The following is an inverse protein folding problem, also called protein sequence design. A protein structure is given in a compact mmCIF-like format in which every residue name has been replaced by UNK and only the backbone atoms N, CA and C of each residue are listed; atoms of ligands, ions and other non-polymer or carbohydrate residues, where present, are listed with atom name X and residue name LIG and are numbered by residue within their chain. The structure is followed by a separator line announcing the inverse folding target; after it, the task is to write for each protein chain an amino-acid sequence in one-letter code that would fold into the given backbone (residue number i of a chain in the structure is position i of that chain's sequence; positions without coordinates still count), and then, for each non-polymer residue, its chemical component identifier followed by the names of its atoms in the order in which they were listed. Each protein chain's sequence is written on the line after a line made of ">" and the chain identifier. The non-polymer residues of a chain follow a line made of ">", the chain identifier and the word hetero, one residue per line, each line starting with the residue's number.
data_IF_316515735143
#
_entry.id   IF_316515735143
#
_cell.length_a   1.000
_cell.length_b   1.000
_cell.length_c   1.000
_cell.angle_alpha   90.00
_cell.angle_beta   90.00
_cell.angle_gamma   90.00
#
_symmetry.space_group_name_H-M   'P 1'
#
loop_
_entity.id
_entity.type
_entity.pdbx_description
1 polymer ?
#
# COMPACT_ATOMS: atom_id res chain seq x y z
N UNK A 1 -19.74 -8.59 0.46
CA UNK A 1 -18.88 -9.19 -0.77
C UNK A 1 -17.71 -8.09 -0.74
N UNK A 2 -16.42 -8.64 -1.33
CA UNK A 2 -14.84 -7.78 -1.72
C UNK A 2 -14.70 -8.55 -3.02
N UNK A 3 -14.25 -7.37 -3.40
CA UNK A 3 -13.43 -7.78 -5.08
C UNK A 3 -12.78 -6.73 -5.19
N UNK A 4 -11.58 -6.77 -6.53
CA UNK A 4 -10.74 -6.16 -7.07
C UNK A 4 -11.23 -5.55 -8.55
N UNK A 5 -11.04 -4.38 -8.57
CA UNK A 5 -11.43 -4.03 -10.11
C UNK A 5 -10.13 -4.08 -10.93
N UNK A 6 -10.38 -4.92 -11.98
CA UNK A 6 -9.40 -5.18 -13.05
C UNK A 6 -10.09 -4.77 -14.66
N UNK A 7 -9.67 -3.47 -14.85
CA UNK A 7 -10.10 -2.54 -15.72
C UNK A 7 -11.55 -2.69 -15.96
N UNK A 8 -12.23 -2.93 -16.82
CA UNK A 8 -13.71 -2.92 -17.08
C UNK A 8 -14.21 -4.30 -16.07
N UNK A 9 -13.92 -5.24 -15.43
CA UNK A 9 -14.18 -6.46 -14.87
C UNK A 9 -14.10 -5.75 -13.11
N UNK A 10 -15.00 -6.45 -12.61
CA UNK A 10 -14.54 -6.71 -11.12
C UNK A 10 -14.65 -8.39 -10.84
N UNK A 11 -14.07 -8.59 -10.02
CA UNK A 11 -13.18 -9.88 -9.78
C UNK A 11 -13.58 -10.21 -8.66
N UNK A 12 -14.55 -10.65 -8.28
CA UNK A 12 -14.92 -11.50 -6.62
C UNK A 12 -13.71 -12.50 -5.93
N UNK A 13 -13.29 -11.69 -4.78
CA UNK A 13 -12.41 -12.49 -3.87
C UNK A 13 -13.59 -13.22 -2.93
N UNK A 14 -14.77 -13.42 -3.11
CA UNK A 14 -15.55 -14.31 -1.87
C UNK A 14 -16.47 -14.71 -3.32
N UNK A 15 -17.58 -16.00 -2.72
CA UNK A 15 -18.74 -16.69 -3.72
C UNK A 15 -19.34 -15.67 -3.24
N UNK A 16 -20.30 -15.40 -4.76
CA UNK A 16 -22.28 -15.25 -4.83
C UNK A 16 -22.49 -15.28 -3.42
N UNK A 17 -23.49 -14.45 -3.00
CA UNK A 17 -24.29 -15.36 -1.95
C UNK A 17 -25.53 -15.88 -2.30
N UNK A 18 -26.10 -17.21 -2.40
CA UNK A 18 -27.08 -18.28 -2.76
C UNK A 18 -28.25 -17.45 -3.26
N UNK A 19 -28.73 -16.47 -3.27
CA UNK A 19 -29.20 -15.58 -3.38
C UNK A 19 -29.15 -14.76 -4.86
N UNK A 20 -28.27 -14.51 -5.89
CA UNK A 20 -27.57 -14.28 -6.74
C UNK A 20 -27.26 -15.39 -7.47
N UNK A 21 -27.57 -14.85 -8.92
CA UNK A 21 -27.51 -16.05 -9.79
C UNK A 21 -26.39 -15.84 -10.99
N UNK A 22 -26.03 -16.66 -11.48
CA UNK A 22 -25.08 -16.31 -12.68
C UNK A 22 -26.27 -16.03 -13.92
N UNK A 23 -26.01 -15.18 -14.59
CA UNK A 23 -26.46 -14.20 -15.85
C UNK A 23 -28.01 -13.07 -15.06
N UNK A 24 -27.65 -12.88 -13.81
CA UNK A 24 -28.73 -11.99 -13.64
C UNK A 24 -28.35 -10.93 -13.75
N UNK A 25 -29.15 -9.70 -14.15
CA UNK A 25 -28.54 -8.38 -13.55
C UNK A 25 -28.88 -7.90 -12.40
N UNK A 26 -27.87 -7.16 -12.11
CA UNK A 26 -27.16 -6.48 -10.90
C UNK A 26 -26.87 -5.44 -10.84
N UNK A 27 -27.48 -4.12 -10.20
CA UNK A 27 -26.75 -2.74 -9.75
C UNK A 27 -25.46 -2.97 -8.94
N UNK A 28 -24.52 -2.32 -8.83
CA UNK A 28 -23.30 -2.64 -8.19
C UNK A 28 -22.94 -0.91 -7.76
N UNK A 29 -22.46 -1.06 -6.23
CA UNK A 29 -22.67 -0.38 -5.38
C UNK A 29 -20.82 0.03 -5.44
N UNK A 30 -19.72 0.45 -5.66
CA UNK A 30 -18.39 0.50 -5.62
C UNK A 30 -17.93 1.47 -4.70
N UNK A 31 -17.42 1.15 -3.62
CA UNK A 31 -17.08 1.58 -2.59
C UNK A 31 -15.42 1.39 -2.44
N UNK A 32 -14.27 2.51 -2.65
CA UNK A 32 -12.73 2.25 -2.40
C UNK A 32 -12.53 2.25 -1.21
N UNK A 33 -12.45 0.95 -1.36
CA UNK A 33 -11.13 0.49 -0.26
C UNK A 33 -9.87 1.55 -0.11
N UNK A 34 -9.38 2.56 1.32
CA UNK A 34 -8.85 3.95 1.18
C UNK A 34 -7.87 2.20 1.61
N UNK A 35 -6.43 2.28 1.33
CA UNK A 35 -5.45 1.82 1.70
C UNK A 35 -4.86 2.76 2.88
N UNK A 36 -4.76 2.05 3.93
CA UNK A 36 -4.20 2.95 5.35
C UNK A 36 -2.55 2.71 4.58
N UNK A 37 -2.34 4.04 4.81
CA UNK A 37 -1.02 4.54 4.37
C UNK A 37 -0.11 4.09 5.57
N UNK A 38 0.43 3.07 5.31
CA UNK A 38 1.51 2.04 6.44
C UNK A 38 2.99 3.36 6.44
N UNK A 39 2.96 4.25 7.36
CA UNK A 39 3.85 4.78 7.49
C UNK A 39 5.04 4.11 8.11
N UNK A 40 5.51 3.74 7.37
CA UNK A 40 6.99 3.12 8.21
C UNK A 40 7.52 4.20 8.95
N UNK A 41 7.59 3.12 10.01
CA UNK A 41 8.72 4.60 11.32
C UNK A 41 10.16 5.11 10.59
N UNK A 42 10.04 6.44 9.85
CA UNK A 42 11.53 6.49 9.45
C UNK A 42 12.00 7.54 10.89
N UNK A 43 13.31 6.95 11.29
CA UNK A 43 13.92 7.42 11.84
C UNK A 43 15.09 8.62 11.53
N UNK A 44 15.31 9.94 11.95
CA UNK A 44 16.39 10.94 11.90
C UNK A 44 17.90 10.27 12.00
N UNK A 45 18.59 9.96 10.60
CA UNK A 45 19.62 9.67 10.62
C UNK A 45 20.61 10.92 11.40
N UNK A 46 20.99 11.26 12.61
CA UNK A 46 21.90 11.91 12.79
C UNK A 46 22.89 11.65 12.77
N UNK A 47 23.79 12.39 11.93
CA UNK A 47 25.30 11.94 11.66
C UNK A 47 25.88 13.08 12.67
N UNK A 48 26.70 12.32 13.66
CA UNK A 48 27.35 13.55 15.47
C UNK A 48 28.17 14.14 14.30
N UNK A 49 28.10 15.61 14.81
CA UNK A 49 29.13 16.38 13.95
C UNK A 49 30.27 15.78 14.35
N UNK A 50 31.03 15.46 14.80
CA UNK A 50 32.34 15.02 15.39
C UNK A 50 32.48 14.11 14.01
N UNK A 51 32.16 13.48 13.42
CA UNK A 51 32.05 12.80 11.80
C UNK A 51 31.80 13.75 10.24
N UNK A 52 31.63 15.18 10.60
CA UNK A 52 31.49 16.02 9.72
C UNK A 52 32.63 16.63 8.93
N UNK A 53 33.85 16.42 9.83
CA UNK A 53 34.72 16.94 9.61
C UNK A 53 35.63 15.98 8.98
N UNK A 54 35.71 15.74 7.23
CA UNK A 54 36.56 14.51 6.46
C UNK A 54 37.73 14.37 6.83
N UNK A 55 38.51 15.72 7.26
CA UNK A 55 40.07 15.88 7.53
C UNK A 55 40.46 14.91 8.67
N UNK A 56 39.75 14.87 9.74
CA UNK A 56 39.38 13.70 10.83
C UNK A 56 39.60 12.31 10.86
N UNK A 57 38.44 11.95 9.25
CA UNK A 57 38.59 10.97 9.14
C UNK A 57 39.61 10.29 8.38
N UNK A 58 40.16 11.13 6.93
CA UNK A 58 40.85 10.34 6.16
C UNK A 58 42.20 10.95 6.07
N UNK A 59 42.29 11.81 7.53
CA UNK A 59 43.89 12.56 7.57
C UNK A 59 44.92 11.86 8.23
N UNK A 60 44.98 11.01 8.05
CA UNK A 60 46.23 10.45 8.30
C UNK A 60 46.96 9.81 6.51
N UNK A 61 47.81 10.45 6.81
CA UNK A 61 49.15 9.94 5.62
C UNK A 61 50.02 11.40 5.85
#
# INVERSE_FOLDING_TARGET
>A
MKGIIKGRNIVLEETLPEQIKEGERVEVIILPLRKKDYRFPTFKLGIKEEYLKREKIYGEN
#
